data_IF_855498634094
#
_entry.id   IF_855498634094
#
_cell.length_a   1.000
_cell.length_b   1.000
_cell.length_c   1.000
_cell.angle_alpha   90.00
_cell.angle_beta   90.00
_cell.angle_gamma   90.00
#
_symmetry.space_group_name_H-M   'P 1'
#
loop_
_entity.id
_entity.type
_entity.pdbx_description
1 polymer ?
#
# COMPACT_ATOMS: atom_id res chain seq x y z
N UNK A 1 4.87 33.14 9.91
CA UNK A 1 5.11 31.97 11.11
C UNK A 1 5.88 30.27 9.95
N UNK A 2 6.81 29.94 10.00
CA UNK A 2 7.27 28.97 9.24
C UNK A 2 7.16 28.11 10.07
N UNK A 3 6.06 27.03 9.15
CA UNK A 3 5.77 25.82 10.04
C UNK A 3 6.95 24.80 9.97
N UNK A 4 7.95 24.59 11.06
CA UNK A 4 9.03 23.75 10.89
C UNK A 4 8.22 22.75 10.57
N UNK A 5 8.36 21.71 9.60
CA UNK A 5 8.21 20.54 9.09
C UNK A 5 9.36 19.60 9.78
N UNK A 6 8.57 19.20 11.07
CA UNK A 6 9.12 18.30 11.85
C UNK A 6 8.70 16.58 10.77
N UNK A 7 9.60 16.47 10.22
CA UNK A 7 9.35 14.73 9.32
C UNK A 7 8.70 13.97 9.90
N UNK A 8 7.86 13.58 9.16
CA UNK A 8 6.83 12.88 9.88
C UNK A 8 7.91 11.46 10.11
N UNK A 9 7.25 11.03 11.51
CA UNK A 9 7.71 9.98 11.90
C UNK A 9 6.43 9.18 11.52
N UNK A 10 6.66 7.48 10.98
CA UNK A 10 6.02 6.96 10.73
C UNK A 10 5.64 5.85 12.03
N UNK A 11 4.68 4.71 12.23
CA UNK A 11 4.43 4.09 12.78
C UNK A 11 4.64 2.70 12.20
N UNK A 12 5.37 1.66 11.90
CA UNK A 12 5.82 0.97 10.99
C UNK A 12 5.13 -0.85 11.49
N UNK A 13 4.53 -1.40 10.92
CA UNK A 13 3.61 -2.09 11.49
C UNK A 13 4.44 -3.88 10.11
N UNK A 14 5.10 -4.52 10.56
CA UNK A 14 5.63 -5.63 9.55
C UNK A 14 4.20 -6.83 8.88
N UNK A 15 4.25 -7.00 8.29
CA UNK A 15 3.10 -7.79 7.37
C UNK A 15 3.92 -8.88 7.61
N UNK A 16 3.57 -10.19 8.67
CA UNK A 16 4.21 -11.50 8.49
C UNK A 16 3.47 -12.07 7.64
N UNK A 17 3.46 -13.31 7.03
CA UNK A 17 2.89 -14.58 6.32
C UNK A 17 4.05 -15.54 6.88
N UNK A 18 3.41 -16.48 8.25
CA UNK A 18 4.06 -17.74 8.76
C UNK A 18 4.39 -18.31 7.81
N UNK A 19 5.23 -19.04 7.48
CA UNK A 19 6.29 -20.04 7.20
C UNK A 19 6.69 -19.23 5.39
N UNK A 20 6.45 -17.91 4.95
CA UNK A 20 7.10 -17.55 3.65
C UNK A 20 7.22 -15.82 4.10
N UNK A 21 8.43 -15.76 2.87
CA UNK A 21 8.41 -14.56 2.77
C UNK A 21 7.99 -13.80 2.19
N UNK A 22 7.77 -12.19 1.78
CA UNK A 22 6.75 -11.48 0.89
C UNK A 22 7.68 -10.87 0.00
N UNK A 23 7.09 -11.60 -1.53
CA UNK A 23 7.90 -11.39 -2.81
C UNK A 23 7.72 -9.85 -2.96
N UNK A 24 5.71 -9.58 -2.90
CA UNK A 24 5.56 -8.41 -3.22
C UNK A 24 3.88 -8.37 -2.32
N UNK A 25 3.92 -6.97 -2.33
CA UNK A 25 2.72 -6.12 -1.54
C UNK A 25 2.04 -4.57 -2.22
N UNK A 26 0.94 -4.99 -2.83
CA UNK A 26 0.66 -4.04 -3.24
C UNK A 26 -1.06 -2.97 -2.98
N UNK A 27 -1.89 -3.49 -3.44
CA UNK A 27 -3.14 -3.09 -2.95
C UNK A 27 -3.78 -2.49 -1.85
N UNK A 28 -4.03 -1.72 -1.37
CA UNK A 28 -3.97 -1.52 0.03
C UNK A 28 -5.83 -0.78 0.33
N UNK A 29 -6.38 -1.40 1.17
CA UNK A 29 -7.64 -0.75 1.07
C UNK A 29 -8.29 0.11 2.43
N UNK A 30 -9.55 0.48 2.61
CA UNK A 30 -9.54 1.20 4.14
C UNK A 30 -9.53 0.61 5.53
N UNK A 31 -10.23 -0.93 4.71
CA UNK A 31 -10.62 -1.89 5.79
C UNK A 31 -8.96 -2.82 6.00
N UNK A 32 -7.43 -2.23 6.21
CA UNK A 32 -6.11 -2.93 5.85
C UNK A 32 -6.12 -3.59 5.43
N UNK A 33 -6.73 -4.44 4.25
CA UNK A 33 -6.60 -5.06 3.68
C UNK A 33 -5.86 -4.96 2.48
N UNK A 34 -4.49 -6.17 2.72
CA UNK A 34 -3.37 -5.84 1.47
C UNK A 34 -3.22 -7.09 0.29
N UNK A 35 -2.68 -7.03 -0.94
CA UNK A 35 -2.88 -7.85 -1.74
C UNK A 35 -1.24 -8.32 -1.49
N UNK A 36 -0.72 -9.43 -1.19
CA UNK A 36 0.39 -9.84 -1.24
C UNK A 36 0.59 -11.07 -1.83
N UNK A 37 1.73 -11.41 -2.34
CA UNK A 37 2.46 -12.52 -2.82
C UNK A 37 3.62 -12.70 -2.42
N UNK A 38 3.50 -13.80 -1.74
CA UNK A 38 4.98 -14.80 -1.27
C UNK A 38 6.00 -15.36 -2.51
N UNK A 39 6.89 -15.64 -1.66
CA UNK A 39 7.97 -16.12 -2.49
C UNK A 39 7.61 -17.25 -2.56
N UNK A 40 7.00 -18.31 -2.42
CA UNK A 40 6.29 -19.38 -3.13
C UNK A 40 5.45 -19.08 -3.63
N UNK A 41 4.77 -17.54 -3.91
CA UNK A 41 4.32 -17.63 -5.67
C UNK A 41 2.47 -17.31 -5.27
N UNK A 42 2.23 -17.69 -3.66
CA UNK A 42 0.95 -17.63 -3.38
C UNK A 42 0.44 -16.45 -3.23
N UNK A 43 -0.40 -15.72 -4.05
CA UNK A 43 -1.05 -14.60 -4.07
C UNK A 43 -2.39 -14.79 -3.02
N UNK A 44 -2.55 -13.65 -2.40
CA UNK A 44 -3.78 -13.67 -1.11
C UNK A 44 -4.17 -12.39 -0.84
N UNK A 45 -4.88 -12.27 0.45
CA UNK A 45 -5.22 -10.99 0.81
C UNK A 45 -4.68 -11.28 2.58
N UNK A 46 -3.65 -10.15 2.88
CA UNK A 46 -3.19 -10.26 4.33
C UNK A 46 -4.06 -9.15 5.01
N UNK A 47 -4.61 -9.46 5.85
CA UNK A 47 -5.19 -8.53 6.95
C UNK A 47 -4.43 -8.58 8.24
N UNK A 48 -4.40 -7.86 9.20
CA UNK A 48 -3.99 -7.98 10.83
C UNK A 48 -3.41 -9.51 10.82
N UNK A 49 -2.80 -9.91 10.57
CA UNK A 49 -1.32 -10.82 11.14
C UNK A 49 -2.54 -12.37 10.05
N UNK A 50 -3.48 -11.66 9.72
CA UNK A 50 -4.04 -13.42 8.39
C UNK A 50 -3.94 -12.75 7.71
N UNK A 51 -3.31 -14.00 6.55
CA UNK A 51 -3.37 -14.32 4.83
C UNK A 51 -4.31 -15.18 4.83
N UNK A 52 -4.89 -15.16 3.68
CA UNK A 52 -5.68 -15.96 3.36
C UNK A 52 -5.54 -15.73 1.55
N UNK A 53 -5.08 -16.96 0.82
CA UNK A 53 -5.40 -16.96 -0.36
C UNK A 53 -6.55 -17.03 -1.44
N UNK A 54 -5.84 -16.50 -2.39
CA UNK A 54 -7.02 -16.39 -3.32
C UNK A 54 -7.81 -17.72 -3.26
N UNK A 55 -9.01 -17.63 -4.17
CA UNK A 55 -9.57 -19.13 -4.52
C UNK A 55 -9.28 -19.37 -5.72
N UNK A 56 -8.78 -20.62 -5.93
CA UNK A 56 -8.00 -21.08 -6.97
C UNK A 56 -9.20 -20.67 -8.57
N UNK A 57 -8.58 -20.55 -9.42
CA UNK A 57 -8.73 -20.06 -10.66
C UNK A 57 -8.46 -21.53 -11.33
N UNK A 58 -9.78 -21.77 -12.74
CA UNK A 58 -9.70 -22.55 -13.50
C UNK A 58 -8.93 -21.93 -14.92
N UNK A 59 -8.66 -20.94 -15.06
CA UNK A 59 -8.22 -20.18 -16.16
C UNK A 59 -6.69 -20.02 -16.42
N UNK A 60 -6.02 -20.35 -14.64
CA UNK A 60 -4.37 -20.08 -14.92
C UNK A 60 -4.02 -19.24 -13.39
N UNK A 61 -2.93 -19.31 -13.56
CA UNK A 61 -2.26 -18.65 -12.57
C UNK A 61 -2.78 -17.27 -11.97
N UNK A 62 -3.81 -17.23 -10.75
CA UNK A 62 -4.46 -15.44 -10.70
C UNK A 62 -3.25 -15.04 -9.28
N UNK A 63 -2.70 -13.83 -10.07
CA UNK A 63 -2.15 -12.98 -8.88
C UNK A 63 -2.94 -11.25 -9.01
N UNK A 64 -2.80 -10.95 -7.41
CA UNK A 64 -4.21 -10.14 -7.45
C UNK A 64 -3.26 -8.65 -6.94
N UNK A 65 -3.55 -7.65 -7.56
CA UNK A 65 -2.22 -6.47 -7.21
C UNK A 65 -3.04 -5.19 -7.01
N UNK A 66 -4.34 -4.96 -7.17
CA UNK A 66 -5.37 -4.16 -6.79
C UNK A 66 -6.47 -4.74 -5.62
N UNK A 67 -6.54 -3.87 -4.89
CA UNK A 67 -8.30 -4.14 -3.86
C UNK A 67 -8.84 -2.71 -3.72
N UNK A 68 -10.40 -3.07 -3.56
CA UNK A 68 -11.21 -1.67 -3.09
C UNK A 68 -11.65 -1.95 -2.17
N UNK A 69 -12.53 -0.78 -1.17
CA UNK A 69 -13.05 -1.02 -0.21
C UNK A 69 -13.89 -2.29 0.30
N UNK A 70 -14.34 -2.58 -0.93
CA UNK A 70 -15.51 -3.67 -0.87
C UNK A 70 -14.87 -4.95 -0.73
N UNK A 71 -13.39 -5.16 -0.89
CA UNK A 71 -12.86 -6.53 -1.16
C UNK A 71 -12.66 -6.71 -2.90
N UNK A 72 -13.10 -6.28 -3.22
CA UNK A 72 -13.23 -6.39 -5.19
C UNK A 72 -11.26 -6.38 -5.39
N UNK A 73 -11.21 -7.58 -5.89
CA UNK A 73 -9.82 -7.61 -5.69
C UNK A 73 -9.02 -7.80 -7.85
N UNK A 74 -8.08 -6.89 -8.82
CA UNK A 74 -8.14 -6.89 -9.62
C UNK A 74 -6.51 -7.89 -9.61
N UNK A 75 -6.04 -8.01 -10.89
CA UNK A 75 -5.05 -8.56 -11.33
C UNK A 75 -4.94 -9.65 -12.49
N UNK A 76 -3.54 -9.95 -12.36
CA UNK A 76 -3.60 -10.97 -13.92
C UNK A 76 -4.02 -12.39 -13.94
N UNK A 77 -4.14 -13.39 -14.49
CA UNK A 77 -4.49 -14.49 -14.50
C UNK A 77 -3.28 -14.94 -16.29
N UNK A 78 -2.05 -15.29 -15.65
CA UNK A 78 -1.40 -16.29 -16.41
C UNK A 78 -1.78 -17.22 -17.02
N UNK A 79 -2.07 -17.36 -18.45
CA UNK A 79 -2.02 -18.55 -19.07
C UNK A 79 -1.15 -19.63 -19.14
N UNK A 80 -2.00 -20.66 -20.16
CA UNK A 80 -0.80 -21.71 -20.36
C UNK A 80 0.05 -21.26 -21.46
N UNK A 81 -0.40 -20.83 -22.19
CA UNK A 81 0.34 -20.06 -23.24
C UNK A 81 1.93 -18.85 -23.49
N UNK A 82 1.77 -18.72 -21.48
CA UNK A 82 2.85 -17.57 -21.04
C UNK A 82 1.96 -15.77 -20.87
N UNK A 83 0.68 -15.80 -21.77
CA UNK A 83 0.15 -14.54 -21.81
C UNK A 83 -0.91 -14.06 -20.77
N UNK A 84 -0.96 -12.73 -20.31
CA UNK A 84 -1.62 -12.68 -19.24
C UNK A 84 -3.20 -11.94 -19.76
N UNK A 85 -4.21 -12.31 -18.91
CA UNK A 85 -5.79 -11.70 -18.95
C UNK A 85 -5.55 -11.02 -17.59
N UNK A 86 -6.78 -9.82 -17.97
CA UNK A 86 -7.01 -9.31 -16.53
C UNK A 86 -8.08 -9.72 -15.76
N UNK A 87 -8.31 -10.01 -14.59
CA UNK A 87 -9.33 -10.51 -13.50
C UNK A 87 -10.01 -8.89 -12.74
N UNK A 88 -11.04 -9.32 -12.81
CA UNK A 88 -11.63 -8.94 -11.66
C UNK A 88 -12.47 -9.71 -10.52
N UNK A 89 -11.56 -9.99 -9.51
CA UNK A 89 -12.35 -11.18 -8.31
C UNK A 89 -13.16 -10.35 -7.60
N UNK A 90 -14.86 -10.94 -7.13
CA UNK A 90 -15.52 -10.73 -6.42
C UNK A 90 -15.99 -11.67 -5.77
N UNK A 91 -15.95 -11.59 -4.24
CA UNK A 91 -16.36 -13.04 -3.33
C UNK A 91 -15.60 -14.03 -4.31
N UNK A 92 -15.87 -14.61 -4.66
CA UNK A 92 -15.42 -16.41 -5.42
C UNK A 92 -15.27 -16.09 -6.36
N UNK A 93 -15.78 -15.49 -7.62
CA UNK A 93 -16.31 -15.40 -8.71
C UNK A 93 -15.05 -14.56 -9.63
N UNK A 94 -14.18 -14.66 -10.25
CA UNK A 94 -13.57 -14.44 -11.30
C UNK A 94 -14.26 -13.56 -12.66
N UNK A 95 -13.97 -12.56 -12.70
CA UNK A 95 -14.81 -12.12 -14.61
C UNK A 95 -13.18 -11.76 -15.08
N UNK A 96 -12.92 -12.15 -16.06
CA UNK A 96 -11.59 -11.64 -16.88
C UNK A 96 -11.62 -10.80 -18.70
N UNK A 97 -10.71 -10.34 -18.36
CA UNK A 97 -10.86 -9.58 -19.65
C UNK A 97 -9.72 -8.90 -20.39
N UNK A 98 -9.61 -8.41 -22.03
CA UNK A 98 -8.59 -8.23 -22.60
C UNK A 98 -8.44 -7.11 -23.06
N UNK A 99 -7.51 -6.44 -23.32
CA UNK A 99 -7.31 -4.89 -24.00
C UNK A 99 -7.61 -5.64 -25.49
N UNK A 100 -8.15 -5.00 -26.27
CA UNK A 100 -7.97 -5.67 -28.00
C UNK A 100 -6.62 -5.30 -28.66
N UNK A 101 -6.02 -6.33 -29.28
CA UNK A 101 -4.74 -5.73 -30.01
C UNK A 101 -3.44 -5.93 -28.86
N UNK A 102 -3.99 -6.21 -27.45
CA UNK A 102 -2.28 -6.78 -26.66
C UNK A 102 -2.37 -7.79 -26.51
N UNK A 103 -0.98 -8.56 -26.25
CA UNK A 103 -1.21 -10.13 -25.44
C UNK A 103 -1.30 -10.11 -24.12
N UNK A 104 -0.65 -8.69 -23.41
CA UNK A 104 -0.30 -8.64 -22.23
C UNK A 104 -1.70 -7.91 -21.59
N UNK A 105 -2.48 -8.11 -20.43
CA UNK A 105 -3.37 -7.06 -19.95
C UNK A 105 -3.26 -7.54 -18.24
N UNK A 106 -2.50 -6.48 -18.10
CA UNK A 106 -1.93 -6.23 -16.79
C UNK A 106 -2.61 -5.28 -15.68
N UNK A 107 -4.12 -5.30 -15.00
CA UNK A 107 -4.43 -4.49 -14.27
C UNK A 107 -3.33 -4.65 -12.81
N UNK A 108 -3.74 -3.07 -12.16
CA UNK A 108 -2.18 -2.54 -11.14
C UNK A 108 -3.27 -2.44 -9.99
N UNK A 109 -4.58 -1.52 -10.40
CA UNK A 109 -5.84 -0.83 -8.90
C UNK A 109 -6.84 -1.09 -9.36
N UNK A 110 -7.91 -1.04 -8.50
CA UNK A 110 -8.86 -0.92 -8.77
C UNK A 110 -9.53 -0.06 -7.56
N UNK A 111 -10.36 0.97 -7.93
CA UNK A 111 -10.76 2.07 -7.28
C UNK A 111 -12.52 1.32 -6.70
N UNK A 112 -13.08 2.36 -5.64
CA UNK A 112 -14.29 1.97 -5.03
C UNK A 112 -15.23 2.00 -6.09
N UNK A 113 -15.30 2.91 -7.34
CA UNK A 113 -16.40 2.91 -8.27
C UNK A 113 -16.29 1.77 -9.24
N UNK A 114 -15.26 0.62 -9.18
CA UNK A 114 -14.95 -0.27 -9.93
C UNK A 114 -14.05 -0.06 -11.18
N UNK A 115 -13.71 1.17 -11.00
CA UNK A 115 -12.72 1.26 -12.21
C UNK A 115 -11.15 0.79 -11.88
N UNK A 116 -10.85 0.12 -13.44
CA UNK A 116 -9.84 -0.87 -13.17
C UNK A 116 -8.65 0.22 -14.00
N UNK A 117 -7.26 0.56 -12.93
CA UNK A 117 -6.01 0.50 -14.01
C UNK A 117 -5.19 -0.06 -13.98
N UNK A 118 -4.23 -0.07 -15.18
CA UNK A 118 -3.08 -0.93 -15.43
C UNK A 118 -2.33 -0.71 -16.80
N UNK A 119 -1.91 -1.61 -17.92
CA UNK A 119 -0.86 -1.35 -18.65
C UNK A 119 -0.88 -2.66 -19.31
N UNK A 120 -1.11 -1.97 -20.53
CA UNK A 120 -0.82 -3.43 -22.08
C UNK A 120 0.10 -3.43 -22.74
N UNK A 121 1.23 -4.14 -22.93
CA UNK A 121 2.12 -4.77 -24.18
C UNK A 121 1.95 -5.83 -25.17
N UNK A 122 2.69 -5.98 -25.80
CA UNK A 122 3.03 -7.22 -26.45
C UNK A 122 4.29 -7.74 -27.21
N UNK A 123 5.04 -7.50 -26.00
CA UNK A 123 6.43 -8.09 -25.93
C UNK A 123 7.28 -8.20 -24.74
N UNK A 124 8.13 -9.06 -23.47
CA UNK A 124 8.77 -8.99 -22.92
C UNK A 124 10.21 -8.37 -23.18
N UNK A 125 11.10 -7.82 -22.47
CA UNK A 125 10.41 -6.85 -21.32
C UNK A 125 9.73 -5.83 -22.04
N UNK A 126 8.59 -4.92 -21.34
CA UNK A 126 7.41 -4.48 -21.39
C UNK A 126 7.46 -3.13 -22.17
N UNK A 127 8.47 -2.87 -22.79
CA UNK A 127 8.71 -1.82 -23.87
C UNK A 127 7.76 -1.74 -24.98
N UNK A 128 7.38 -0.43 -25.01
CA UNK A 128 6.28 -0.04 -25.73
C UNK A 128 4.61 -0.23 -25.01
N UNK A 129 4.39 -0.40 -23.25
CA UNK A 129 3.78 -0.73 -22.51
C UNK A 129 2.88 0.76 -22.97
N UNK A 130 1.59 0.15 -22.80
CA UNK A 130 0.41 1.36 -22.76
C UNK A 130 -0.38 1.32 -21.77
N UNK A 131 -0.64 2.96 -21.31
CA UNK A 131 -1.85 2.83 -20.25
C UNK A 131 -3.49 2.59 -20.40
N UNK A 132 -3.40 2.13 -19.34
CA UNK A 132 -5.03 2.11 -19.45
C UNK A 132 -6.34 1.91 -18.30
N UNK A 133 -7.08 2.70 -18.41
CA UNK A 133 -8.13 3.01 -17.55
C UNK A 133 -9.54 2.27 -18.03
N UNK A 134 -10.06 1.11 -17.28
CA UNK A 134 -11.29 0.23 -18.04
C UNK A 134 -12.33 0.03 -16.86
N UNK A 135 -13.80 0.16 -17.60
CA UNK A 135 -14.94 0.64 -17.31
C UNK A 135 -15.46 -1.33 -17.46
N UNK A 136 -14.94 -1.86 -16.16
CA UNK A 136 -15.96 -2.85 -16.31
C UNK A 136 -17.62 -3.32 -16.92
N UNK A 137 -18.09 -1.68 -16.49
CA UNK A 137 -19.89 -1.68 -16.47
C UNK A 137 -19.93 -1.45 -18.17
N UNK A 138 -19.22 -0.73 -18.75
CA UNK A 138 -19.30 -0.84 -20.44
C UNK A 138 -18.25 -1.54 -21.02
N UNK A 139 -17.43 -2.07 -20.30
CA UNK A 139 -16.10 -2.61 -21.23
C UNK A 139 -15.41 -1.80 -22.22
N UNK A 140 -15.18 -1.03 -21.81
CA UNK A 140 -14.83 0.39 -22.22
C UNK A 140 -13.22 0.55 -21.61
N UNK A 141 -12.18 0.95 -22.83
CA UNK A 141 -10.89 1.04 -22.73
C UNK A 141 -10.19 2.53 -22.87
N UNK A 142 -10.45 3.49 -21.67
CA UNK A 142 -9.81 4.55 -22.26
C UNK A 142 -7.63 4.29 -22.23
N UNK A 143 -7.56 5.18 -23.21
CA UNK A 143 -6.04 5.16 -23.16
C UNK A 143 -5.51 6.34 -22.74
N UNK A 144 -4.98 5.54 -21.15
CA UNK A 144 -3.89 6.40 -20.65
C UNK A 144 -2.37 6.46 -20.63
N UNK A 145 -2.13 6.88 -21.49
CA UNK A 145 -0.53 7.13 -22.30
C UNK A 145 -0.32 8.68 -22.53
N UNK A 146 1.16 8.99 -21.87
CA UNK A 146 1.24 10.62 -22.66
C UNK A 146 1.68 10.63 -23.72
N UNK A 147 1.33 11.13 -24.86
CA UNK A 147 1.87 11.55 -26.58
C UNK A 147 3.91 11.36 -26.57
N UNK A 148 4.29 10.63 -27.28
CA UNK A 148 5.65 10.15 -27.53
C UNK A 148 6.47 9.70 -26.42
N UNK A 149 5.39 8.76 -25.36
CA UNK A 149 5.83 7.56 -24.36
C UNK A 149 5.95 6.63 -25.18
N UNK A 150 7.52 5.78 -24.48
CA UNK A 150 7.88 4.58 -25.37
C UNK A 150 7.70 3.24 -23.85
N UNK A 151 6.94 4.06 -23.00
CA UNK A 151 6.80 3.23 -21.60
C UNK A 151 5.89 3.94 -20.73
N UNK A 152 4.48 3.23 -20.51
CA UNK A 152 3.58 3.91 -19.74
C UNK A 152 3.08 2.86 -18.78
N UNK A 153 3.27 2.74 -17.64
CA UNK A 153 2.51 2.22 -16.43
C UNK A 153 1.93 2.88 -15.58
N UNK A 154 0.12 2.55 -15.57
CA UNK A 154 -0.82 3.39 -15.20
C UNK A 154 -0.82 2.20 -13.73
N UNK A 155 -1.27 2.94 -12.72
CA UNK A 155 -1.36 2.05 -11.27
C UNK A 155 -2.38 2.26 -9.89
N UNK A 156 -3.04 3.72 -10.36
CA UNK A 156 -3.44 4.32 -9.64
C UNK A 156 -4.60 4.86 -9.51
N UNK A 157 -6.46 4.93 -9.26
CA UNK A 157 -7.33 6.17 -9.55
C UNK A 157 -7.53 6.20 -8.03
N UNK A 158 -8.91 7.44 -8.36
CA UNK A 158 -9.24 7.75 -7.17
C UNK A 158 -10.67 8.51 -7.68
N UNK A 159 -11.39 8.73 -6.31
CA UNK A 159 -12.54 8.91 -6.60
C UNK A 159 -12.82 10.42 -7.30
N UNK A 160 -11.89 11.38 -7.64
CA UNK A 160 -12.10 12.52 -7.99
C UNK A 160 -11.62 12.07 -9.89
N UNK A 161 -11.50 11.20 -9.66
CA UNK A 161 -11.48 10.47 -11.91
C UNK A 161 -9.70 10.71 -11.96
N UNK A 162 -8.93 11.20 -10.82
CA UNK A 162 -7.69 11.11 -11.31
C UNK A 162 -7.13 9.72 -11.02
N UNK A 163 -6.03 9.63 -12.33
CA UNK A 163 -5.18 8.71 -12.44
C UNK A 163 -3.64 8.71 -12.44
N UNK A 164 -3.23 8.31 -11.95
CA UNK A 164 -1.08 8.15 -11.44
C UNK A 164 -0.68 7.00 -12.10
N UNK A 165 0.28 7.56 -12.84
CA UNK A 165 0.94 6.39 -13.31
C UNK A 165 2.56 6.97 -12.77
N UNK A 166 3.57 6.43 -14.04
CA UNK A 166 4.90 6.69 -14.59
C UNK A 166 4.95 6.78 -16.25
N UNK A 167 5.77 7.19 -16.72
CA UNK A 167 5.56 7.23 -17.41
C UNK A 167 7.13 7.63 -18.42
N UNK A 168 7.70 7.14 -19.33
CA UNK A 168 9.13 7.56 -19.80
C UNK A 168 8.78 7.65 -21.57
N UNK A 169 9.41 9.03 -21.98
CA UNK A 169 9.67 9.21 -23.99
C UNK A 169 11.10 8.84 -23.88
N UNK A 170 11.53 8.85 -25.34
CA UNK A 170 13.15 8.97 -25.97
C UNK A 170 13.76 10.00 -25.64
N UNK A 171 14.69 9.50 -24.62
CA UNK A 171 15.93 9.91 -24.13
C UNK A 171 15.61 10.91 -22.85
N UNK A 172 14.11 10.44 -22.22
CA UNK A 172 13.61 11.63 -20.92
C UNK A 172 13.80 10.40 -20.14
N UNK A 173 14.31 11.05 -19.14
CA UNK A 173 14.28 10.25 -17.35
C UNK A 173 12.70 9.84 -17.01
N UNK A 174 12.54 8.50 -16.66
CA UNK A 174 11.10 8.36 -15.76
C UNK A 174 10.70 9.45 -15.01
N UNK A 175 9.06 9.71 -15.75
CA UNK A 175 8.67 10.52 -14.30
C UNK A 175 7.25 9.91 -14.10
N UNK A 176 6.54 10.62 -12.91
CA UNK A 176 5.33 10.53 -11.87
C UNK A 176 4.52 11.48 -13.45
N UNK A 177 3.36 11.03 -13.20
CA UNK A 177 2.36 11.92 -13.98
C UNK A 177 0.84 11.45 -13.08
N UNK A 178 -0.01 12.88 -13.16
CA UNK A 178 -1.50 12.35 -13.37
C UNK A 178 -1.88 12.78 -14.26
N UNK A 179 -3.63 11.95 -14.83
CA UNK A 179 -3.94 12.13 -15.65
C UNK A 179 -5.43 12.21 -14.88
N UNK A 180 -5.97 13.23 -15.82
CA UNK A 180 -7.46 13.44 -15.50
C UNK A 180 -8.48 14.19 -16.75
N UNK A 181 -9.30 13.74 -16.99
CA UNK A 181 -10.60 14.19 -18.45
C UNK A 181 -9.25 14.02 -19.62
N UNK A 182 -8.36 13.18 -20.12
CA UNK A 182 -7.48 13.70 -21.34
C UNK A 182 -6.50 14.54 -20.45
N UNK A 183 -5.95 14.90 -19.98
CA UNK A 183 -4.92 16.00 -19.74
C UNK A 183 -3.65 15.26 -18.42
N UNK A 184 -2.49 15.54 -19.01
CA UNK A 184 -1.39 15.31 -17.96
C UNK A 184 -1.16 16.30 -17.57
N UNK A 185 -0.91 16.23 -16.43
CA UNK A 185 0.46 16.80 -15.19
C UNK A 185 1.19 15.94 -14.68
N UNK A 186 2.93 16.26 -15.35
CA UNK A 186 3.91 15.38 -14.74
C UNK A 186 4.87 16.05 -13.90
N UNK A 187 5.44 15.09 -12.93
CA UNK A 187 6.53 15.66 -11.98
C UNK A 187 7.39 14.26 -12.17
N UNK A 188 8.51 15.14 -11.46
CA UNK A 188 9.52 14.11 -10.56
C UNK A 188 9.77 14.87 -9.03
N UNK A 189 10.13 13.79 -8.12
CA UNK A 189 10.47 13.65 -6.76
C UNK A 189 11.84 13.84 -6.72
N UNK A 190 12.36 15.34 -6.88
CA UNK A 190 13.51 15.57 -7.03
C UNK A 190 14.19 15.60 -8.53
N UNK A 191 15.49 14.85 -8.34
CA UNK A 191 16.34 14.77 -10.03
C UNK A 191 15.75 13.17 -10.05
N UNK A 192 15.13 12.56 -9.51
CA UNK A 192 15.55 11.18 -9.81
C UNK A 192 14.01 10.72 -10.80
N UNK A 193 14.82 9.08 -10.93
CA UNK A 193 13.78 8.21 -11.99
C UNK A 193 12.43 7.92 -11.15
N UNK A 194 11.09 8.67 -10.81
CA UNK A 194 10.05 8.84 -10.28
C UNK A 194 9.06 7.31 -10.64
N UNK A 195 8.80 6.32 -10.19
CA UNK A 195 7.59 5.59 -10.03
C UNK A 195 6.18 5.66 -9.36
N UNK A 196 5.20 6.31 -9.44
CA UNK A 196 3.92 6.14 -8.93
C UNK A 196 3.22 5.43 -8.87
N UNK A 197 2.86 5.39 -7.52
CA UNK A 197 2.51 3.22 -7.38
C UNK A 197 0.89 3.56 -7.32
N UNK A 198 0.34 4.75 -5.79
CA UNK A 198 -1.06 4.68 -5.69
C UNK A 198 -0.77 6.27 -5.73
N UNK A 199 -2.61 6.41 -5.20
CA UNK A 199 -3.25 7.65 -4.69
C UNK A 199 -4.38 7.66 -4.27
N UNK A 200 -4.63 8.13 -3.71
CA UNK A 200 -6.16 8.07 -2.14
C UNK A 200 -6.80 9.68 -2.75
N UNK A 201 -8.15 9.43 -2.32
CA UNK A 201 -9.19 10.28 -2.54
C UNK A 201 -8.95 11.66 -1.82
N UNK A 202 -7.56 11.69 -1.17
CA UNK A 202 -7.20 12.91 -0.89
C UNK A 202 -6.35 13.88 -1.97
N UNK A 203 -5.98 12.75 -2.70
CA UNK A 203 -4.73 13.12 -3.86
C UNK A 203 -3.73 12.94 -3.33
N UNK A 204 -3.44 12.16 -2.43
CA UNK A 204 -2.08 11.93 -1.98
C UNK A 204 -1.55 11.00 -2.78
N UNK A 205 -0.20 10.87 -2.89
CA UNK A 205 0.11 9.85 -3.97
C UNK A 205 1.42 9.00 -2.92
N UNK A 206 1.73 8.04 -3.42
CA UNK A 206 2.51 6.88 -3.08
C UNK A 206 3.33 6.70 -4.02
N UNK A 207 5.07 6.04 -4.05
CA UNK A 207 5.94 5.34 -4.71
C UNK A 207 7.21 5.30 -4.24
N UNK A 208 8.14 5.22 -5.22
CA UNK A 208 9.49 5.34 -5.11
C UNK A 208 9.82 5.67 -6.00
N UNK A 209 11.19 6.42 -5.58
CA UNK A 209 12.08 6.80 -6.41
C UNK A 209 13.33 5.33 -6.91
N UNK A 210 14.04 5.64 -7.91
CA UNK A 210 15.45 4.84 -7.96
C UNK A 210 16.40 5.85 -8.44
N UNK A 211 17.88 5.91 -7.16
CA UNK A 211 18.96 6.37 -7.80
C UNK A 211 19.48 5.86 -8.77
N UNK A 212 20.71 6.50 -9.23
CA UNK A 212 21.45 5.77 -10.66
C UNK A 212 22.23 4.56 -10.00
N UNK A 213 22.15 4.57 -8.86
CA UNK A 213 22.82 3.07 -7.82
C UNK A 213 21.41 2.15 -7.59
N UNK A 214 20.24 2.24 -8.55
CA UNK A 214 18.69 2.21 -8.16
C UNK A 214 18.65 1.44 -6.88
N UNK A 215 18.98 2.26 -5.77
CA UNK A 215 18.63 1.77 -4.71
C UNK A 215 16.71 2.84 -4.77
N UNK A 216 15.83 2.09 -4.07
CA UNK A 216 14.64 2.63 -3.85
C UNK A 216 14.55 3.32 -2.73
N UNK A 217 13.73 4.71 -2.81
CA UNK A 217 13.37 5.83 -1.82
C UNK A 217 11.95 5.45 -1.81
N UNK A 218 11.37 5.21 -0.97
CA UNK A 218 10.03 5.26 -0.89
C UNK A 218 9.21 6.78 -0.44
N UNK A 219 8.14 7.33 -0.99
CA UNK A 219 8.15 8.57 -0.73
C UNK A 219 6.66 8.70 -0.96
N UNK A 220 5.56 9.93 -0.13
CA UNK A 220 3.86 10.15 0.19
C UNK A 220 4.22 11.58 -0.09
N UNK A 221 3.38 11.93 -0.41
CA UNK A 221 2.97 13.67 -1.06
C UNK A 221 2.47 13.80 -2.34
N UNK A 222 2.38 15.16 -2.36
CA UNK A 222 1.76 15.83 -3.82
C UNK A 222 3.31 16.93 -4.13
N UNK A 223 2.37 16.99 -5.44
CA UNK A 223 3.71 18.08 -6.29
C UNK A 223 3.45 19.24 -5.86
N UNK A 224 1.90 19.91 -5.27
CA UNK A 224 2.11 21.01 -4.67
C UNK A 224 2.40 21.33 -3.20
N UNK A 225 2.45 19.87 -1.99
CA UNK A 225 3.29 20.51 -1.43
C UNK A 225 4.32 19.74 -0.85
N UNK A 226 5.05 19.18 -1.51
CA UNK A 226 6.07 18.11 -1.71
C UNK A 226 5.54 16.54 -1.39
N UNK A 227 7.50 16.09 -1.33
CA UNK A 227 6.81 14.41 -0.99
C UNK A 227 7.96 14.26 0.66
N UNK A 228 6.69 13.66 1.28
CA UNK A 228 8.05 13.13 2.47
C UNK A 228 8.83 11.96 2.20
N UNK A 229 9.79 11.20 2.29
CA UNK A 229 11.03 10.01 2.54
C UNK A 229 10.17 9.13 3.46
N UNK A 230 9.41 8.08 2.91
CA UNK A 230 9.29 6.38 3.72
C UNK A 230 9.99 5.62 3.32
N UNK A 231 11.13 5.17 4.90
CA UNK A 231 12.07 4.16 4.39
C UNK A 231 12.06 3.35 6.13
N UNK A 232 12.31 2.08 5.75
CA UNK A 232 12.13 1.08 6.52
C UNK A 232 13.75 1.44 7.67
N UNK A 233 13.24 1.03 8.72
CA UNK A 233 14.93 1.05 9.91
C UNK A 233 15.85 0.86 9.40
N UNK A 234 15.86 -0.87 9.15
CA UNK A 234 15.96 -1.95 8.70
C UNK A 234 16.44 -2.03 7.13
N UNK A 235 16.02 -1.09 6.20
CA UNK A 235 16.27 -1.21 5.14
C UNK A 235 17.60 -1.53 4.54
N UNK A 236 18.48 -2.28 4.21
CA UNK A 236 19.53 -2.26 3.13
C UNK A 236 19.97 -1.43 2.13
N UNK A 237 20.89 -1.94 0.90
CA UNK A 237 21.10 -1.13 0.05
C UNK A 237 20.31 -0.87 -1.16
N UNK A 238 19.38 -1.84 -0.99
CA UNK A 238 18.15 -2.00 -2.54
C UNK A 238 16.66 -1.42 -2.10
N UNK A 239 16.69 -0.45 -1.04
CA UNK A 239 16.13 0.75 -0.06
C UNK A 239 14.51 0.02 0.14
N UNK A 240 13.71 0.94 0.16
CA UNK A 240 12.04 0.60 0.29
C UNK A 240 11.23 1.21 -1.19
N UNK A 241 10.54 0.45 -1.01
CA UNK A 241 9.40 0.79 -2.45
C UNK A 241 8.09 0.69 -1.59
N UNK A 242 7.13 2.01 -1.82
CA UNK A 242 5.85 1.87 -1.40
C UNK A 242 5.26 2.18 -2.72
N UNK A 243 3.95 0.92 -2.69
CA UNK A 243 3.42 0.06 -3.67
C UNK A 243 2.03 0.15 -3.81
N UNK A 244 1.24 1.20 -2.50
CA UNK A 244 -0.17 1.29 -2.32
C UNK A 244 -0.70 2.23 -1.35
N UNK A 245 -1.32 2.95 -1.39
CA UNK A 245 -1.62 3.94 0.02
C UNK A 245 -3.34 3.53 0.21
N UNK A 246 -4.13 4.04 0.92
CA UNK A 246 -5.01 4.25 1.31
C UNK A 246 -5.69 5.92 1.80
N UNK A 247 -7.29 5.97 1.70
CA UNK A 247 -7.36 7.27 2.41
C UNK A 247 -7.48 7.41 4.07
N UNK A 248 -7.09 6.19 4.45
CA UNK A 248 -6.78 6.42 6.31
C UNK A 248 -5.10 7.13 6.17
N UNK A 249 -4.29 7.01 4.86
CA UNK A 249 -3.16 7.56 4.54
C UNK A 249 -1.66 6.93 4.89
N UNK A 250 -2.04 5.00 5.16
CA UNK A 250 -1.73 4.44 5.32
C UNK A 250 -0.83 4.20 4.12
N UNK A 251 0.71 3.30 4.03
CA UNK A 251 1.27 3.44 2.88
C UNK A 251 1.68 1.66 3.22
N UNK A 252 1.34 1.00 2.03
CA UNK A 252 1.98 -0.55 1.92
C UNK A 252 3.23 -0.56 1.39
N UNK A 253 4.45 -0.79 2.23
CA UNK A 253 6.07 -0.67 1.10
C UNK A 253 6.86 -2.29 1.42
N UNK A 254 7.56 -2.38 0.05
CA UNK A 254 8.31 -3.87 0.22
C UNK A 254 9.79 -3.08 0.56
N UNK A 255 10.90 -4.13 0.87
CA UNK A 255 12.15 -3.60 1.28
C UNK A 255 12.76 -5.17 1.21
N UNK A 256 13.86 -5.60 0.95
CA UNK A 256 14.96 -6.38 1.35
C UNK A 256 15.68 -6.00 2.51
N UNK A 257 15.32 -6.95 3.37
CA UNK A 257 16.62 -6.78 4.85
C UNK A 257 17.82 -7.40 4.65
N UNK A 258 18.82 -6.90 5.41
CA UNK A 258 19.78 -7.22 5.51
C UNK A 258 20.61 -8.43 5.27
N UNK A 259 19.49 -9.26 5.55
CA UNK A 259 20.13 -10.70 5.39
C UNK A 259 19.20 -11.05 4.02
N UNK A 260 18.78 -10.09 2.82
CA UNK A 260 18.16 -10.59 1.36
C UNK A 260 17.15 -10.93 1.96
N UNK A 261 16.34 -10.80 2.73
CA UNK A 261 14.99 -11.50 2.74
C UNK A 261 13.78 -10.23 2.36
N UNK A 262 12.82 -10.80 1.54
CA UNK A 262 11.80 -9.66 1.33
C UNK A 262 11.16 -9.69 2.24
N UNK A 263 10.95 -8.17 3.01
CA UNK A 263 9.68 -7.67 3.70
C UNK A 263 8.75 -7.13 3.05
N UNK A 264 7.85 -6.68 3.78
CA UNK A 264 6.98 -5.52 3.83
C UNK A 264 6.24 -5.16 5.20
N UNK A 265 5.73 -3.71 5.23
CA UNK A 265 4.81 -3.13 6.31
C UNK A 265 3.94 -2.23 5.79
N UNK A 266 3.22 -2.00 6.66
CA UNK A 266 2.07 -0.57 6.88
C UNK A 266 3.00 0.23 7.35
N UNK A 267 3.22 1.64 6.58
CA UNK A 267 3.50 3.14 7.40
C UNK A 267 2.48 3.65 7.50
N UNK A 268 2.30 3.54 9.29
CA UNK A 268 0.88 5.14 9.29
C UNK A 268 1.30 6.24 10.33
N UNK A 269 0.73 7.34 9.80
CA UNK A 269 0.97 8.27 10.96
C UNK A 269 0.84 7.54 12.39
N UNK A 270 1.43 8.36 13.42
CA UNK A 270 0.59 8.17 14.81
C UNK A 270 -0.49 8.06 15.51
N UNK A 271 -1.15 9.43 14.76
CA UNK A 271 -2.51 9.43 14.91
C UNK A 271 -3.26 8.24 14.57
N UNK A 272 -3.78 7.87 13.11
CA UNK A 272 -3.93 6.66 12.26
C UNK A 272 -3.43 5.43 13.26
N UNK A 273 -2.09 5.42 13.88
CA UNK A 273 -1.76 4.15 14.81
C UNK A 273 -2.83 3.97 16.17
N UNK A 274 -2.83 5.57 16.59
CA UNK A 274 -3.34 5.39 17.89
C UNK A 274 -4.80 5.17 17.41
N UNK A 275 -5.77 5.74 16.49
CA UNK A 275 -6.73 4.63 16.02
C UNK A 275 -7.33 3.21 15.91
N UNK A 276 -6.06 2.66 15.01
CA UNK A 276 -6.10 1.70 14.85
C UNK A 276 -6.45 1.25 16.52
N UNK A 277 -5.06 1.03 16.93
CA UNK A 277 -5.22 0.37 18.84
C UNK A 277 -5.87 0.91 19.33
N UNK A 278 -7.04 1.54 19.07
CA UNK A 278 -8.24 2.09 19.80
C UNK A 278 -9.62 0.89 19.14
N UNK A 279 -9.47 0.32 18.31
CA UNK A 279 -10.29 -0.43 17.13
C UNK A 279 -9.80 -1.92 17.93
N UNK A 280 -8.55 -2.09 17.88
CA UNK A 280 -7.76 -3.30 18.57
C UNK A 280 -8.28 -3.68 20.07
N UNK A 281 -8.47 -2.37 20.78
CA UNK A 281 -8.55 -2.66 22.56
C UNK A 281 -9.77 -2.78 22.75
N UNK A 282 -10.80 -2.60 21.32
CA UNK A 282 -12.21 -2.31 22.41
C UNK A 282 -12.91 -3.52 22.56
N UNK A 283 -13.15 -3.47 23.14
CA UNK A 283 -14.02 -4.88 23.51
C UNK A 283 -13.40 -5.96 23.74
N UNK A 284 -12.47 -5.46 24.43
CA UNK A 284 -11.29 -6.51 24.72
C UNK A 284 -10.45 -6.36 26.13
N UNK A 285 -10.19 -7.40 26.73
CA UNK A 285 -9.73 -7.51 28.64
C UNK A 285 -10.71 -6.86 29.72
N UNK A 286 -10.47 -6.62 30.87
CA UNK A 286 -11.36 -5.98 31.56
C UNK A 286 -12.47 -5.01 31.47
N UNK A 287 -13.16 -5.01 31.24
CA UNK A 287 -14.59 -3.78 30.68
C UNK A 287 -13.76 -2.97 29.98
N UNK A 288 -13.79 -1.76 29.92
CA UNK A 288 -13.23 -0.47 29.08
C UNK A 288 -12.22 -0.08 29.76
N UNK A 289 -11.46 -0.60 30.52
CA UNK A 289 -9.84 -0.29 30.65
C UNK A 289 -8.80 0.16 29.62
N UNK A 290 -8.72 -0.44 28.92
CA UNK A 290 -7.66 -0.66 27.69
C UNK A 290 -8.42 0.73 27.14
N UNK A 291 -9.93 0.41 26.94
CA UNK A 291 -10.24 1.70 25.55
C UNK A 291 -10.05 2.93 25.95
N UNK A 292 -10.11 3.00 27.36
CA UNK A 292 -10.05 4.64 28.18
C UNK A 292 -8.10 5.11 27.82
N UNK A 293 -7.80 4.34 27.98
CA UNK A 293 -6.32 4.83 28.22
C UNK A 293 -5.92 4.66 26.70
N UNK A 294 -6.38 3.64 26.13
CA UNK A 294 -6.10 4.77 24.28
C UNK A 294 -6.60 5.74 24.03
N UNK A 295 -7.73 6.05 24.58
CA UNK A 295 -8.18 7.33 24.24
C UNK A 295 -7.61 8.55 25.04
N UNK A 296 -7.33 8.66 26.05
CA UNK A 296 -6.63 8.89 26.79
C UNK A 296 -5.25 9.69 26.18
N UNK A 297 -4.59 8.57 25.52
CA UNK A 297 -3.33 8.62 24.51
C UNK A 297 -3.69 9.70 23.32
N UNK A 298 -4.64 9.34 22.75
CA UNK A 298 -5.38 10.03 21.66
C UNK A 298 -5.18 11.19 22.12
N UNK A 299 -6.47 11.77 22.69
CA UNK A 299 -5.98 13.34 23.37
C UNK A 299 -5.27 13.92 23.89
N UNK A 300 -3.88 13.34 24.76
CA UNK A 300 -2.87 13.90 24.68
C UNK A 300 -2.10 14.01 23.85
N UNK A 301 -1.72 13.10 22.56
CA UNK A 301 -0.87 12.86 21.17
C UNK A 301 -1.33 14.13 20.89
N UNK A 302 -2.88 14.41 20.74
CA UNK A 302 -3.68 15.29 19.86
C UNK A 302 -3.33 16.82 20.39
N UNK A 303 -3.22 16.75 21.67
CA UNK A 303 -2.67 17.95 22.66
C UNK A 303 -1.02 18.37 22.26
N UNK A 304 -0.29 17.69 21.56
CA UNK A 304 1.24 17.23 21.50
C UNK A 304 1.93 17.46 23.04
N UNK A 305 1.29 16.74 23.58
CA UNK A 305 1.62 16.53 24.91
C UNK A 305 1.96 14.61 24.83
N UNK A 306 3.26 14.62 24.36
CA UNK A 306 4.02 13.40 24.13
C UNK A 306 4.68 12.19 25.55
N UNK A 307 4.56 13.32 26.75
CA UNK A 307 4.75 12.76 28.05
C UNK A 307 3.55 11.91 28.60
N UNK A 308 2.26 12.83 28.72
CA UNK A 308 1.23 12.10 28.95
C UNK A 308 0.50 11.15 28.35
N UNK A 309 1.18 11.22 26.87
CA UNK A 309 0.66 9.90 25.61
C UNK A 309 1.55 8.83 26.19
N UNK A 310 2.74 8.90 26.28
CA UNK A 310 3.82 7.97 26.79
C UNK A 310 3.29 6.96 28.05
N UNK A 311 3.20 8.30 29.21
CA UNK A 311 2.51 7.62 30.12
C UNK A 311 1.11 6.14 30.54
N UNK A 312 0.23 6.54 29.71
CA UNK A 312 -1.14 6.33 28.77
C UNK A 312 -0.35 5.02 28.54
N UNK A 313 0.25 4.77 27.33
CA UNK A 313 0.42 3.68 26.71
C UNK A 313 1.88 2.75 27.44
N UNK A 314 2.33 3.36 28.21
CA UNK A 314 3.00 2.58 29.51
C UNK A 314 1.78 1.92 30.18
N UNK A 315 0.99 2.56 30.58
CA UNK A 315 -0.52 1.74 31.72
C UNK A 315 -0.75 1.15 30.74
N UNK A 316 -1.10 1.21 29.41
CA UNK A 316 -2.05 0.23 28.74
C UNK A 316 -0.92 -1.42 29.14
N UNK A 317 0.35 -1.12 28.26
CA UNK A 317 1.32 -2.45 28.67
C UNK A 317 1.44 -3.06 29.78
N UNK A 318 1.18 -2.17 30.56
CA UNK A 318 1.10 -3.01 31.94
C UNK A 318 0.28 -3.66 32.24
N UNK A 319 -0.68 -3.05 32.14
CA UNK A 319 -2.40 -4.00 32.27
C UNK A 319 -2.85 -4.84 31.13
N UNK A 320 -2.48 -4.98 30.18
CA UNK A 320 -2.21 -5.80 29.04
C UNK A 320 -1.91 -6.84 29.46
N UNK A 321 -0.21 -6.85 29.98
CA UNK A 321 0.65 -7.97 30.91
C UNK A 321 -0.16 -8.69 31.53
N UNK A 322 -0.62 -8.00 32.89
CA UNK A 322 -1.36 -8.15 34.08
C UNK A 322 -2.82 -9.08 33.30
N UNK A 323 -2.99 -9.05 32.28
CA UNK A 323 -4.64 -9.86 31.82
C UNK A 323 -4.13 -10.47 31.41
N UNK A 324 -2.93 -10.78 30.48
CA UNK A 324 -2.47 -11.95 29.77
C UNK A 324 -2.65 -13.45 30.40
N UNK A 325 -3.45 -14.10 29.65
CA UNK A 325 -3.61 -15.49 30.09
C UNK A 325 -5.31 -15.41 30.92
N UNK A 326 -5.81 -14.47 32.08
CA UNK A 326 -7.03 -14.46 32.37
C UNK A 326 -7.91 -13.57 31.37
N UNK A 327 -8.13 -12.52 30.96
CA UNK A 327 -9.32 -11.77 30.54
C UNK A 327 -8.59 -12.15 28.69
N UNK A 328 -7.44 -11.67 28.71
CA UNK A 328 -6.81 -11.64 27.30
C UNK A 328 -6.24 -13.09 26.88
N UNK A 329 -5.91 -13.47 25.79
CA UNK A 329 -5.75 -14.60 25.34
C UNK A 329 -3.68 -13.91 25.30
N UNK A 330 -3.08 -14.60 25.18
CA UNK A 330 -1.22 -14.67 24.72
C UNK A 330 -1.16 -13.94 23.84
N UNK A 331 -1.89 -14.49 22.73
CA UNK A 331 -1.71 -14.19 20.98
C UNK A 331 -2.56 -12.55 21.28
N UNK A 332 -3.29 -12.36 21.59
CA UNK A 332 -4.25 -10.85 21.65
C UNK A 332 -3.49 -9.94 22.10
N UNK A 333 -2.64 -10.19 23.40
CA UNK A 333 -1.82 -9.65 24.40
C UNK A 333 -0.37 -9.87 23.59
N UNK A 334 0.10 -9.95 22.97
CA UNK A 334 1.48 -9.82 22.37
C UNK A 334 0.90 -8.83 21.04
N UNK A 335 -0.04 -8.98 20.19
CA UNK A 335 -0.06 -8.16 19.28
C UNK A 335 -0.37 -6.99 19.72
N UNK A 336 -1.44 -6.70 20.62
CA UNK A 336 -1.40 -5.08 21.06
C UNK A 336 -0.20 -4.27 21.53
N UNK A 337 0.71 -5.60 22.99
CA UNK A 337 1.86 -4.97 23.37
C UNK A 337 2.98 -4.00 21.70
N UNK A 338 3.24 -5.05 20.76
CA UNK A 338 3.76 -4.99 19.38
C UNK A 338 3.38 -3.90 18.99
N UNK A 339 1.88 -3.37 18.72
CA UNK A 339 1.43 -2.16 18.40
C UNK A 339 1.64 -0.96 19.25
N UNK A 340 1.72 -1.22 20.16
CA UNK A 340 1.55 -0.20 21.30
C UNK A 340 2.59 0.16 21.82
N UNK A 341 4.45 -0.45 20.91
CA UNK A 341 5.31 -0.40 21.39
C UNK A 341 6.07 0.30 20.43
N UNK A 342 5.14 0.00 19.24
CA UNK A 342 5.92 0.23 17.62
C UNK A 342 5.35 1.89 17.60
N UNK A 343 4.23 2.42 18.55
CA UNK A 343 3.59 3.53 18.40
C UNK A 343 4.44 4.85 19.30
N UNK A 344 5.12 4.14 20.38
CA UNK A 344 5.85 4.35 21.95
C UNK A 344 7.21 4.98 20.78
N UNK A 345 7.58 4.06 19.86
CA UNK A 345 8.91 3.62 19.47
C UNK A 345 8.76 5.26 18.23
N UNK A 346 7.86 5.37 17.55
CA UNK A 346 7.52 6.44 16.59
C UNK A 346 7.21 7.77 17.16
N UNK A 347 7.12 8.01 18.55
CA UNK A 347 7.06 9.23 18.97
C UNK A 347 7.48 9.85 20.13
N UNK A 348 9.01 8.55 20.16
CA UNK A 348 9.92 9.16 20.87
C UNK A 348 10.00 9.14 22.19
N UNK A 349 8.73 8.06 23.29
CA UNK A 349 8.61 7.44 24.76
C UNK A 349 9.92 6.81 24.85
N UNK A 350 10.79 7.22 26.04
CA UNK A 350 11.80 6.74 26.35
C UNK A 350 11.54 5.99 27.47
#
# INVERSE_FOLDING_TARGET
MTILLIAATYVFTPIVVPGSSIQVAFGLNDSEQTMVTTADGVSGVYRRGTFTPLPPSDAGLATGFGINNDGVITGTITLADGSDQGFILSGSTYTTFSRPGFIYTAPRAIDNAGMVTGFSFNAVPTVGSRGFLYDPATGTFTDVTPSGSTFTLVQGSNVAGQVTGNSQGRGVTRYGFVWQGGSFTTFRVGDLRTNVRGINDAGLMTGFNLTLSANAAGFIGTPSTGFDRIAAPDADEFGTSCEGINNLRQVVCVYVDAAGVGRAFIASLPEVALARLLDDVTGVGPGKSFEAKVMDAQTDYAGADIASTCADLNDLLKEVKAQTGKKVSAAVAGFMSTNTTAIQSAIGCR
#
